data_IF_851401020683
#
_entry.id   IF_851401020683
#
_cell.length_a   1.000
_cell.length_b   1.000
_cell.length_c   1.000
_cell.angle_alpha   90.00
_cell.angle_beta   90.00
_cell.angle_gamma   90.00
#
_symmetry.space_group_name_H-M   'P 1'
#
loop_
_entity.id
_entity.type
_entity.pdbx_description
1 polymer ?
#
# COMPACT_ATOMS: atom_id res chain seq x y z
N UNK A 1 29.66 -42.72 6.04
CA UNK A 1 30.72 -41.89 5.08
C UNK A 1 28.48 -40.94 4.33
N UNK A 2 28.07 -42.07 3.83
CA UNK A 2 27.18 -41.13 2.73
C UNK A 2 25.93 -40.47 3.42
N UNK A 3 25.70 -40.83 4.71
CA UNK A 3 24.31 -40.19 5.24
C UNK A 3 25.17 -38.63 5.82
N UNK A 4 26.55 -38.78 6.23
CA UNK A 4 27.36 -37.83 6.24
C UNK A 4 27.02 -36.42 5.10
N UNK A 5 27.64 -36.84 3.98
CA UNK A 5 27.48 -36.11 2.94
C UNK A 5 25.91 -35.68 2.86
N UNK A 6 24.90 -36.25 2.61
CA UNK A 6 23.97 -36.07 3.07
C UNK A 6 22.90 -34.94 3.69
N UNK A 7 23.74 -34.82 5.00
CA UNK A 7 23.10 -34.48 6.22
C UNK A 7 23.85 -32.91 5.97
N UNK A 8 24.97 -32.65 5.42
CA UNK A 8 25.80 -31.39 5.17
C UNK A 8 25.03 -30.81 3.90
N UNK A 9 24.71 -31.58 3.02
CA UNK A 9 24.18 -30.97 1.83
C UNK A 9 22.67 -30.28 1.91
N UNK A 10 21.89 -30.66 2.46
CA UNK A 10 20.79 -30.71 3.23
C UNK A 10 20.54 -29.28 4.11
N UNK A 11 21.70 -29.08 4.89
CA UNK A 11 21.84 -28.35 5.62
C UNK A 11 21.99 -26.75 4.78
N UNK A 12 23.33 -27.05 3.62
CA UNK A 12 23.65 -26.46 3.00
C UNK A 12 22.78 -25.71 2.37
N UNK A 13 22.19 -26.65 1.56
CA UNK A 13 21.34 -25.81 0.58
C UNK A 13 19.84 -25.45 1.35
N UNK A 14 19.60 -25.76 2.45
CA UNK A 14 18.77 -24.70 3.69
C UNK A 14 19.19 -23.33 3.79
N UNK A 15 20.58 -23.59 4.30
CA UNK A 15 21.11 -22.19 4.73
C UNK A 15 21.13 -21.33 2.75
N UNK A 16 21.24 -21.58 1.71
CA UNK A 16 21.73 -21.15 0.80
C UNK A 16 20.07 -20.65 0.32
N UNK A 17 18.89 -21.39 0.56
CA UNK A 17 17.58 -21.47 0.34
C UNK A 17 17.03 -19.37 1.60
N UNK A 18 17.77 -19.78 2.63
CA UNK A 18 17.55 -18.83 3.56
C UNK A 18 17.87 -17.57 3.08
N UNK A 19 19.43 -17.32 2.67
CA UNK A 19 19.66 -16.57 1.78
C UNK A 19 19.36 -15.59 1.01
N UNK A 20 18.65 -16.58 0.29
CA UNK A 20 18.35 -16.16 -1.37
C UNK A 20 17.19 -15.71 -0.90
N UNK A 21 16.34 -16.12 0.01
CA UNK A 21 15.13 -16.00 0.53
C UNK A 21 15.04 -14.45 1.09
N UNK A 22 16.07 -14.10 1.88
CA UNK A 22 16.06 -12.76 2.76
C UNK A 22 16.87 -11.84 1.61
N UNK A 23 17.60 -11.93 0.39
CA UNK A 23 17.89 -11.51 -0.15
C UNK A 23 16.88 -10.99 -1.06
N UNK A 24 16.18 -11.41 -1.69
CA UNK A 24 14.70 -11.77 -2.75
C UNK A 24 13.63 -10.34 -1.74
N UNK A 25 13.47 -10.74 -0.43
CA UNK A 25 12.86 -9.87 0.36
C UNK A 25 12.93 -8.42 0.38
N UNK A 26 14.58 -8.37 0.69
CA UNK A 26 15.48 -7.30 0.28
C UNK A 26 15.02 -6.24 -1.29
N UNK A 27 15.13 -7.15 -1.67
CA UNK A 27 14.94 -6.49 -3.14
C UNK A 27 13.82 -5.78 -3.57
N UNK A 28 12.38 -6.89 -3.23
CA UNK A 28 11.14 -6.53 -3.13
C UNK A 28 10.69 -5.04 -2.32
N UNK A 29 11.31 -5.20 -1.03
CA UNK A 29 11.04 -3.96 -0.28
C UNK A 29 11.39 -2.64 -0.69
N UNK A 30 12.76 -2.68 -1.61
CA UNK A 30 13.39 -1.24 -2.41
C UNK A 30 12.32 -1.16 -3.02
N UNK A 31 11.70 -2.09 -4.09
CA UNK A 31 10.51 -1.30 -4.73
C UNK A 31 9.55 -1.05 -4.07
N UNK A 32 8.58 -1.31 -3.09
CA UNK A 32 7.87 -1.19 -2.52
C UNK A 32 8.19 0.34 -1.85
N UNK A 33 9.85 0.71 -1.18
CA UNK A 33 9.92 2.27 -1.03
C UNK A 33 9.76 2.85 -2.00
N UNK A 34 10.49 2.33 -3.03
CA UNK A 34 10.46 3.46 -4.83
C UNK A 34 8.62 4.18 -4.79
N UNK A 35 7.56 3.20 -4.91
CA UNK A 35 6.76 3.27 -4.88
C UNK A 35 5.81 4.38 -4.09
N UNK A 36 6.39 3.85 -2.35
CA UNK A 36 5.56 5.16 -1.39
C UNK A 36 6.10 6.37 -1.65
N UNK A 37 7.62 6.14 -2.17
CA UNK A 37 8.50 7.80 -2.18
C UNK A 37 7.58 8.33 -3.60
N UNK A 38 7.40 7.99 -4.55
CA UNK A 38 7.13 8.20 -5.99
C UNK A 38 5.34 8.58 -6.29
N UNK A 39 4.89 7.39 -5.41
CA UNK A 39 3.17 7.65 -5.88
C UNK A 39 2.27 7.41 -4.30
N UNK A 40 2.61 6.63 -3.69
CA UNK A 40 2.19 5.78 -2.57
C UNK A 40 1.20 6.90 -1.78
N UNK A 41 2.27 7.67 -1.46
CA UNK A 41 1.12 8.82 -0.39
C UNK A 41 0.37 9.73 -1.52
N UNK A 42 0.88 10.14 -1.84
CA UNK A 42 0.32 11.24 -2.70
C UNK A 42 -1.78 10.53 -3.44
N UNK A 43 -1.18 9.04 -3.68
CA UNK A 43 -2.69 8.18 -4.12
C UNK A 43 -3.57 7.77 -2.36
N UNK A 44 -2.80 7.23 -1.62
CA UNK A 44 -3.48 7.31 -0.20
C UNK A 44 -4.40 8.68 0.11
N UNK A 45 -3.41 9.96 -0.06
CA UNK A 45 -4.13 11.01 0.30
C UNK A 45 -5.23 11.51 -0.83
N UNK A 46 -4.98 11.22 -1.91
CA UNK A 46 -6.28 11.32 -2.58
C UNK A 46 -7.46 10.14 -2.36
N UNK A 47 -7.27 8.93 -2.54
CA UNK A 47 -8.39 7.54 -1.69
C UNK A 47 -9.11 8.15 -0.66
N UNK A 48 -8.12 8.68 0.44
CA UNK A 48 -8.84 9.08 1.94
C UNK A 48 -10.16 10.11 1.14
N UNK A 49 -9.56 11.21 0.38
CA UNK A 49 -11.08 12.27 0.19
C UNK A 49 -11.86 11.17 -0.14
N UNK A 50 -12.44 10.21 -0.60
CA UNK A 50 -13.62 9.24 -0.33
C UNK A 50 -13.92 8.76 0.77
N UNK A 51 -13.73 8.75 1.60
CA UNK A 51 -13.82 8.27 3.12
C UNK A 51 -14.21 9.45 3.87
N UNK A 52 -15.92 9.00 3.96
CA UNK A 52 -16.28 10.30 5.08
C UNK A 52 -16.26 10.45 6.40
N UNK A 53 -15.89 8.89 6.96
CA UNK A 53 -15.00 8.94 7.89
C UNK A 53 -13.57 9.09 8.21
N UNK A 54 -12.80 9.40 7.51
CA UNK A 54 -11.24 9.73 7.29
C UNK A 54 -10.56 10.46 8.70
N UNK A 55 -11.57 11.28 9.60
CA UNK A 55 -10.96 11.59 10.95
C UNK A 55 -10.58 10.58 11.69
N UNK A 56 -12.17 9.87 11.88
CA UNK A 56 -12.21 8.98 12.90
C UNK A 56 -10.84 7.51 12.95
N UNK A 57 -10.91 7.51 11.16
CA UNK A 57 -9.68 6.66 10.73
C UNK A 57 -8.24 6.94 11.23
N UNK A 58 -8.04 7.99 10.76
CA UNK A 58 -6.44 8.86 11.32
C UNK A 58 -6.49 8.95 12.66
N UNK A 59 -7.86 9.15 13.70
CA UNK A 59 -7.63 8.80 14.92
C UNK A 59 -7.33 7.13 15.31
N UNK A 60 -7.72 6.30 15.01
CA UNK A 60 -7.88 5.42 14.88
C UNK A 60 -6.68 4.92 14.72
N UNK A 61 -5.97 4.63 13.57
CA UNK A 61 -4.22 4.18 13.62
C UNK A 61 -3.31 5.14 14.02
N UNK A 62 -2.63 4.44 15.31
CA UNK A 62 -1.99 5.16 16.21
C UNK A 62 -0.22 4.78 15.32
N UNK A 63 -0.14 5.79 14.33
CA UNK A 63 1.44 5.59 13.96
C UNK A 63 2.76 5.22 14.47
N UNK A 64 2.82 6.02 15.68
CA UNK A 64 3.70 6.97 16.67
C UNK A 64 4.61 5.15 16.73
N UNK A 65 3.42 4.24 17.19
CA UNK A 65 4.41 2.68 17.91
C UNK A 65 4.68 1.34 16.48
N UNK A 66 4.77 2.02 14.98
CA UNK A 66 4.85 0.83 14.00
C UNK A 66 6.78 0.13 14.69
N UNK A 67 6.34 -1.09 14.51
CA UNK A 67 7.28 -1.94 14.04
C UNK A 67 6.93 -3.16 13.78
N UNK A 68 7.89 -3.88 13.35
CA UNK A 68 7.07 -5.77 13.06
C UNK A 68 6.68 -6.17 14.03
N UNK A 69 6.95 -6.06 15.14
CA UNK A 69 5.99 -6.84 16.32
C UNK A 69 5.05 -6.52 16.83
N UNK A 70 4.76 -5.42 16.39
CA UNK A 70 2.97 -4.14 16.35
C UNK A 70 2.41 -3.93 15.44
N UNK A 71 2.64 -4.30 14.48
CA UNK A 71 1.96 -3.79 12.99
C UNK A 71 0.72 -5.05 12.40
N UNK A 72 0.92 -6.12 13.44
CA UNK A 72 -0.54 -7.21 13.24
C UNK A 72 -1.69 -6.16 13.57
N UNK A 73 -1.28 -5.46 14.60
CA UNK A 73 -2.30 -4.92 15.50
C UNK A 73 -2.98 -3.43 14.43
N UNK A 74 -2.49 -2.93 13.87
CA UNK A 74 -2.44 -1.61 12.88
C UNK A 74 -3.41 -2.72 11.99
N UNK A 75 -2.24 -3.17 11.10
CA UNK A 75 -3.02 -4.08 10.39
C UNK A 75 -5.02 -4.94 10.43
N UNK A 76 -4.91 -5.60 11.09
CA UNK A 76 -6.30 -5.93 11.78
C UNK A 76 -6.91 -4.64 11.98
N UNK A 77 -6.92 -3.44 12.63
CA UNK A 77 -7.67 -2.18 13.17
C UNK A 77 -8.10 -1.64 11.29
N UNK A 78 -7.86 -1.55 10.91
CA UNK A 78 -7.97 -1.32 9.11
C UNK A 78 -8.49 -2.30 8.74
N UNK A 79 -8.29 -3.56 9.00
CA UNK A 79 -9.35 -4.79 7.97
C UNK A 79 -11.13 -4.67 9.18
N UNK A 80 -10.90 -4.41 10.11
CA UNK A 80 -12.07 -4.08 11.12
C UNK A 80 -12.28 -2.82 11.13
N UNK A 81 -11.52 -1.81 10.75
CA UNK A 81 -12.59 -0.71 10.56
C UNK A 81 -13.95 -0.41 9.67
N UNK A 82 -15.25 0.11 9.67
CA UNK A 82 -15.92 0.54 9.06
C UNK A 82 -15.88 1.78 8.37
N UNK A 83 -15.54 1.57 7.12
CA UNK A 83 -14.99 2.76 6.27
C UNK A 83 -16.15 2.74 5.89
N UNK A 84 -16.49 4.28 5.24
CA UNK A 84 -17.54 5.04 4.67
C UNK A 84 -16.91 5.40 3.47
N UNK A 85 -17.00 4.84 2.71
CA UNK A 85 -16.40 4.96 1.45
C UNK A 85 -17.43 5.42 0.11
N UNK A 86 -17.08 6.68 -0.19
CA UNK A 86 -18.67 6.97 -1.02
C UNK A 86 -17.65 7.68 -2.28
N UNK A 87 -17.96 7.22 -3.81
CA UNK A 87 -17.35 7.66 -4.65
C UNK A 87 -18.14 9.17 -5.61
N UNK A 88 -17.79 10.15 -4.86
CA UNK A 88 -18.13 11.52 -5.42
C UNK A 88 -18.31 11.67 -7.03
N UNK A 89 -18.68 11.51 -7.77
CA UNK A 89 -18.15 12.49 -9.01
C UNK A 89 -17.43 13.24 -9.29
N UNK A 90 -17.37 14.59 -8.58
CA UNK A 90 -16.87 15.80 -8.10
C UNK A 90 -15.66 15.74 -8.15
N UNK A 91 -15.26 14.09 -7.66
CA UNK A 91 -13.56 14.15 -7.15
C UNK A 91 -12.90 13.00 -7.74
N UNK A 92 -13.72 12.65 -8.75
CA UNK A 92 -13.13 11.08 -9.65
C UNK A 92 -12.25 11.72 -10.63
N UNK A 93 -12.46 12.78 -11.60
CA UNK A 93 -11.13 13.34 -12.22
C UNK A 93 -9.95 13.88 -11.23
N UNK A 94 -9.77 14.01 -10.36
CA UNK A 94 -8.91 14.32 -9.48
C UNK A 94 -7.82 12.71 -9.42
N UNK A 95 -8.44 11.83 -9.12
CA UNK A 95 -8.28 10.48 -8.37
C UNK A 95 -7.97 9.84 -9.41
N UNK A 96 -8.55 10.23 -10.87
CA UNK A 96 -7.91 9.73 -12.41
C UNK A 96 -6.75 10.30 -12.67
N UNK A 97 -6.52 11.65 -12.50
CA UNK A 97 -5.45 12.22 -12.77
C UNK A 97 -3.97 11.68 -12.11
N UNK A 98 -4.40 11.60 -10.98
CA UNK A 98 -3.11 11.21 -10.28
C UNK A 98 -3.03 9.53 -10.13
N UNK A 99 -3.91 8.27 -10.16
CA UNK A 99 -4.00 7.51 -10.37
C UNK A 99 -2.88 7.09 -12.21
N UNK A 100 -3.55 8.10 -13.38
CA UNK A 100 -2.72 7.69 -14.53
C UNK A 100 -1.53 8.28 -14.61
N UNK A 101 -1.21 8.88 -13.49
CA UNK A 101 0.37 9.73 -13.47
C UNK A 101 0.85 7.97 -13.21
N UNK A 102 0.46 7.60 -12.60
CA UNK A 102 1.70 6.40 -11.97
C UNK A 102 0.85 5.07 -12.44
N UNK A 103 0.44 5.17 -13.37
CA UNK A 103 0.09 3.77 -13.98
C UNK A 103 0.72 2.86 -15.05
N UNK A 104 2.23 3.50 -15.56
CA UNK A 104 3.16 3.17 -16.30
C UNK A 104 4.42 2.17 -15.07
N UNK A 105 4.58 3.55 -14.05
CA UNK A 105 5.28 2.94 -13.06
C UNK A 105 4.66 1.84 -12.73
N UNK A 106 3.47 1.51 -12.11
CA UNK A 106 2.89 0.30 -11.65
C UNK A 106 2.95 -0.54 -12.82
N UNK A 107 2.81 -0.43 -14.00
CA UNK A 107 3.59 -1.35 -14.66
C UNK A 107 4.15 -1.97 -14.86
N UNK A 108 5.65 -0.93 -14.74
CA UNK A 108 6.85 -1.09 -14.70
C UNK A 108 7.35 -1.98 -13.75
N UNK A 109 6.31 -1.92 -12.09
CA UNK A 109 6.85 -2.58 -10.99
C UNK A 109 6.33 -3.75 -11.14
N UNK A 110 5.18 -4.41 -11.68
CA UNK A 110 4.06 -5.46 -12.01
C UNK A 110 4.97 -6.34 -12.90
N UNK A 111 6.15 -5.68 -13.75
CA UNK A 111 6.84 -7.03 -14.60
C UNK A 111 8.19 -7.23 -13.87
N UNK A 112 7.95 -6.87 -12.75
CA UNK A 112 9.43 -7.13 -11.88
C UNK A 112 9.33 -8.86 -11.33
N UNK A 113 10.60 -9.36 -11.62
CA UNK A 113 10.19 -11.07 -11.81
C UNK A 113 10.70 -10.93 -10.11
N UNK A 114 10.98 -10.13 -9.32
CA UNK A 114 10.97 -10.63 -7.55
C UNK A 114 9.80 -10.05 -6.96
N UNK A 115 8.65 -9.65 -7.72
CA UNK A 115 7.10 -9.60 -7.07
C UNK A 115 6.80 -11.17 -7.47
N UNK A 116 6.47 -11.71 -6.92
CA UNK A 116 6.17 -12.83 -6.79
C UNK A 116 4.29 -12.69 -7.02
N UNK A 117 3.72 -13.62 -7.94
CA UNK A 117 2.29 -14.04 -7.69
C UNK A 117 2.00 -14.35 -6.32
N UNK A 118 1.22 -14.11 -5.64
CA UNK A 118 0.30 -14.20 -4.20
C UNK A 118 1.56 -13.32 -3.33
N UNK A 119 1.86 -12.36 -3.97
CA UNK A 119 2.49 -11.13 -2.43
C UNK A 119 1.52 -9.77 -2.61
N UNK A 120 1.03 -9.19 -1.27
CA UNK A 120 -0.08 -8.47 -1.08
C UNK A 120 0.65 -7.40 -1.31
N UNK A 121 1.64 -6.69 -1.97
CA UNK A 121 2.00 -5.92 -2.50
C UNK A 121 1.50 -5.66 -4.30
N UNK A 122 1.84 -6.72 -4.68
CA UNK A 122 0.98 -7.26 -5.87
C UNK A 122 -0.26 -6.90 -5.79
N UNK A 123 -0.87 -7.82 -5.20
CA UNK A 123 -2.41 -7.47 -4.90
C UNK A 123 -2.97 -6.22 -4.59
N UNK A 124 -2.26 -4.94 -3.67
CA UNK A 124 -2.69 -3.67 -3.46
C UNK A 124 -2.23 -3.33 -5.03
N UNK A 125 -1.21 -3.43 -5.95
CA UNK A 125 -0.84 -2.63 -7.24
C UNK A 125 -2.71 -3.00 -7.84
N UNK A 126 -2.74 -4.23 -8.06
CA UNK A 126 -3.69 -4.78 -9.10
C UNK A 126 -5.18 -3.70 -8.71
N UNK A 127 -5.06 -3.67 -7.18
CA UNK A 127 -6.43 -2.74 -6.48
C UNK A 127 -5.93 -1.54 -7.27
N UNK A 128 -5.37 -0.98 -7.10
CA UNK A 128 -5.20 0.33 -7.43
C UNK A 128 -5.64 0.80 -8.95
N UNK A 129 -4.82 -0.54 -9.63
CA UNK A 129 -4.60 -0.30 -10.62
C UNK A 129 -5.99 -0.89 -11.68
N UNK A 130 -7.26 -1.50 -10.87
CA UNK A 130 -8.68 -1.76 -11.64
C UNK A 130 -9.20 -0.94 -11.36
N UNK A 131 -9.07 0.01 -10.15
CA UNK A 131 -9.86 1.71 -10.31
C UNK A 131 -9.69 2.51 -11.04
N UNK A 132 -7.95 2.41 -11.64
CA UNK A 132 -7.47 3.56 -12.38
C UNK A 132 -8.27 3.12 -13.91
N UNK A 133 -8.01 1.83 -14.36
CA UNK A 133 -9.28 1.10 -15.73
C UNK A 133 -10.53 1.05 -15.48
N UNK A 134 -11.43 1.17 -14.49
CA UNK A 134 -12.49 1.48 -14.36
C UNK A 134 -12.75 3.05 -14.70
N UNK A 135 -12.03 3.74 -14.34
CA UNK A 135 -12.08 5.11 -14.53
C UNK A 135 -11.76 5.92 -15.78
N UNK A 136 -10.78 4.98 -16.16
CA UNK A 136 -10.75 5.30 -17.42
C UNK A 136 -11.10 4.88 -18.54
N UNK A 137 -12.02 3.56 -18.42
CA UNK A 137 -13.21 3.28 -19.28
C UNK A 137 -14.56 4.00 -18.94
N UNK A 138 -14.95 4.41 -18.20
CA UNK A 138 -15.95 5.34 -17.70
C UNK A 138 -15.51 6.61 -18.35
N UNK A 139 -14.58 6.96 -18.39
CA UNK A 139 -14.94 8.66 -19.21
C UNK A 139 -15.35 9.96 -18.56
N UNK A 140 -16.82 9.43 -18.93
CA UNK A 140 -17.62 10.70 -17.65
C UNK A 140 -18.07 10.27 -16.89
N UNK A 141 -17.81 11.20 -15.73
CA UNK A 141 -18.27 11.30 -14.10
C UNK A 141 -19.60 11.70 -14.05
N UNK A 142 -19.85 12.67 -14.68
CA UNK A 142 -21.06 13.21 -14.45
C UNK A 142 -22.67 12.71 -14.49
N UNK A 143 -22.35 11.55 -15.53
CA UNK A 143 -23.66 10.45 -15.90
C UNK A 143 -23.23 9.28 -14.92
N UNK A 144 -22.68 9.06 -14.23
CA UNK A 144 -23.09 7.91 -13.88
C UNK A 144 -24.03 7.30 -12.77
N UNK A 145 -24.38 6.63 -13.22
CA UNK A 145 -25.80 5.71 -12.32
C UNK A 145 -25.31 5.43 -10.63
N UNK A 146 -26.57 4.89 -10.03
CA UNK A 146 -26.43 4.44 -8.78
C UNK A 146 -25.22 3.43 -8.15
N UNK A 147 -25.56 2.71 -9.46
CA UNK A 147 -24.84 0.68 -9.19
C UNK A 147 -23.39 0.91 -9.46
N UNK A 148 -23.31 2.02 -10.17
CA UNK A 148 -21.73 2.83 -11.18
C UNK A 148 -21.28 3.31 -9.92
N UNK A 149 -22.02 4.42 -9.32
CA UNK A 149 -21.27 4.74 -7.90
C UNK A 149 -21.01 3.95 -6.86
N UNK A 150 -21.67 2.70 -6.11
CA UNK A 150 -21.92 2.02 -5.55
C UNK A 150 -20.71 0.36 -5.62
N UNK A 151 -20.26 0.10 -7.29
CA UNK A 151 -19.54 -0.62 -7.62
C UNK A 151 -18.00 0.35 -7.01
N UNK A 152 -18.06 1.57 -8.00
CA UNK A 152 -16.48 2.28 -7.48
C UNK A 152 -16.33 2.46 -6.39
N UNK A 153 -17.28 2.73 -5.77
CA UNK A 153 -17.37 2.68 -4.31
C UNK A 153 -16.50 1.67 -3.60
N UNK A 154 -16.91 0.63 -3.77
CA UNK A 154 -16.41 -0.79 -3.09
C UNK A 154 -15.01 -1.19 -3.68
N UNK A 155 -14.56 -0.85 -5.54
CA UNK A 155 -12.94 -0.91 -5.80
C UNK A 155 -12.25 -0.07 -5.17
N UNK A 156 -12.79 1.66 -4.93
CA UNK A 156 -11.72 2.23 -4.27
C UNK A 156 -11.91 1.89 -2.41
N UNK A 157 -12.35 1.19 -1.82
CA UNK A 157 -12.37 0.67 -0.74
C UNK A 157 -11.62 -0.38 -0.66
N UNK A 158 -11.24 -1.35 -1.75
CA UNK A 158 -10.77 -2.41 -1.75
C UNK A 158 -9.03 -1.51 -1.82
N UNK A 159 -9.15 -0.69 -3.17
CA UNK A 159 -7.70 -0.27 -2.98
C UNK A 159 -7.05 0.33 -1.78
N UNK A 160 -8.09 0.98 -0.69
CA UNK A 160 -8.01 2.19 -0.21
C UNK A 160 -6.81 1.02 1.34
N UNK A 161 -8.42 0.11 1.40
CA UNK A 161 -7.46 -1.17 2.27
C UNK A 161 -6.50 -1.39 2.17
N UNK A 162 -6.12 -2.09 0.82
CA UNK A 162 -4.40 -3.06 0.57
C UNK A 162 -3.79 -1.56 0.70
N UNK A 163 -3.75 -0.29 0.53
CA UNK A 163 -2.35 0.27 -0.31
C UNK A 163 -2.29 0.71 1.60
N UNK A 164 -3.27 1.09 2.27
CA UNK A 164 -2.77 1.04 3.81
C UNK A 164 -1.83 0.08 4.54
N UNK A 165 -2.43 -0.89 4.45
CA UNK A 165 -1.64 -1.78 4.48
C UNK A 165 -0.59 -2.23 4.31
N UNK A 166 0.16 -1.92 3.27
CA UNK A 166 1.08 -1.89 2.21
C UNK A 166 2.14 -0.67 3.04
N UNK A 167 1.58 0.83 2.91
CA UNK A 167 2.14 1.41 4.13
C UNK A 167 2.36 1.00 5.00
N UNK A 168 1.59 0.39 6.36
CA UNK A 168 1.80 0.00 7.60
C UNK A 168 3.15 -0.87 7.24
N UNK A 169 3.29 -2.20 6.46
CA UNK A 169 4.39 -2.73 6.13
C UNK A 169 5.58 -1.94 5.71
N UNK A 170 5.85 -1.36 4.85
CA UNK A 170 6.83 -0.21 4.56
C UNK A 170 7.67 0.26 5.59
N UNK A 171 6.53 1.00 6.68
CA UNK A 171 6.88 2.11 7.74
C UNK A 171 7.22 0.97 8.90
N UNK A 172 7.02 -0.32 8.72
CA UNK A 172 7.48 -1.10 9.70
C UNK A 172 8.41 -1.69 9.46
N UNK A 173 8.79 -2.43 8.18
CA UNK A 173 9.87 -2.36 7.34
C UNK A 173 11.45 -1.17 7.35
N UNK A 174 10.47 -0.24 7.24
CA UNK A 174 11.67 1.19 7.35
C UNK A 174 12.33 0.98 8.86
N UNK A 175 11.64 0.96 9.82
CA UNK A 175 11.82 1.60 11.11
C UNK A 175 13.00 0.79 11.77
N UNK A 176 12.70 -0.71 11.41
CA UNK A 176 13.93 -1.88 11.67
C UNK A 176 14.50 -1.53 11.24
N UNK A 177 14.89 -1.69 9.71
CA UNK A 177 16.17 -2.23 8.64
C UNK A 177 17.26 -0.82 7.96
N UNK A 178 15.77 0.66 8.30
CA UNK A 178 16.12 1.92 7.87
C UNK A 178 16.20 3.04 8.96
N UNK A 179 16.27 3.03 10.18
CA UNK A 179 15.83 3.82 10.66
C UNK A 179 15.51 5.42 10.69
N UNK A 180 17.19 5.74 9.59
CA UNK A 180 17.10 6.94 8.76
C UNK A 180 15.96 7.39 7.57
N UNK A 181 15.57 6.49 7.38
CA UNK A 181 14.38 6.71 6.20
C UNK A 181 13.22 6.85 6.63
N UNK A 182 12.68 5.76 7.77
CA UNK A 182 12.05 5.59 8.34
C UNK A 182 11.39 7.13 9.33
N UNK A 183 12.75 7.88 9.93
CA UNK A 183 12.48 9.03 10.05
C UNK A 183 11.84 10.26 9.38
N UNK A 184 12.17 10.06 8.05
CA UNK A 184 11.71 10.79 6.87
C UNK A 184 10.31 10.45 6.82
N UNK A 185 9.94 9.42 6.36
CA UNK A 185 9.26 8.76 5.96
C UNK A 185 7.56 9.62 7.15
N UNK A 186 8.29 9.68 8.00
CA UNK A 186 6.58 9.64 9.21
C UNK A 186 6.62 11.22 9.03
N UNK A 187 7.59 12.26 8.66
CA UNK A 187 6.96 13.91 8.03
C UNK A 187 6.38 13.48 7.04
N UNK A 188 6.14 12.45 6.19
CA UNK A 188 5.12 12.30 5.14
C UNK A 188 4.25 11.52 5.34
N UNK A 189 3.90 11.14 6.38
CA UNK A 189 3.06 10.20 7.18
C UNK A 189 1.46 11.30 6.60
N UNK A 190 0.84 10.36 5.40
CA UNK A 190 -0.71 10.96 5.37
C UNK A 190 -1.35 10.95 6.35
N UNK A 191 -1.69 10.10 7.24
CA UNK A 191 -3.05 10.37 8.47
C UNK A 191 -2.57 11.17 9.81
N UNK A 192 -1.21 12.17 9.43
CA UNK A 192 -1.46 13.01 10.06
C UNK A 192 -2.69 14.09 10.08
N UNK A 193 -3.43 14.09 11.45
CA UNK A 193 -4.27 15.42 11.31
C UNK A 193 -3.55 16.46 11.15
N UNK A 194 -3.13 17.34 10.25
CA UNK A 194 -2.46 19.09 10.14
C UNK A 194 -3.20 19.49 10.60
N UNK A 195 -3.43 20.14 11.86
CA UNK A 195 -4.18 21.54 12.19
C UNK A 195 -3.45 22.29 11.13
N UNK A 196 -4.30 22.77 10.58
CA UNK A 196 -4.11 24.03 9.55
C UNK A 196 -3.49 25.38 10.00
N UNK A 197 -3.27 25.34 11.68
CA UNK A 197 -2.79 26.30 12.50
C UNK A 197 -1.76 25.76 13.12
N UNK A 198 -0.73 24.82 13.41
CA UNK A 198 0.13 24.75 13.90
C UNK A 198 1.40 25.35 13.20
N UNK A 199 1.41 25.41 11.67
CA UNK A 199 2.36 26.53 11.06
C UNK A 199 2.09 27.79 10.42
N UNK A 200 1.81 28.13 11.97
CA UNK A 200 1.50 29.82 11.66
C UNK A 200 2.17 30.12 13.37
#
# INVERSE_FOLDING_TARGET
MPIQVVMVTLIINRFLNVMETRKKIKKINVIISTFFVEAGISVISTISQFNRNNDEFCTHIKINEMNMKNDYKLKKSVQEFKFDIYADPAKLSELYSILRKYKDNTLNMLANPNLLEHDSFTDMLWAVFHVADELQTRGDFDSLDKNDIDHLSNDILRAYKAIVVEWINYMSYLHDEYPFLYALAIKKNPFVITNIDDFK
#
